data_IF_272496116361
#
_entry.id   IF_272496116361
#
_cell.length_a   1.000
_cell.length_b   1.000
_cell.length_c   1.000
_cell.angle_alpha   90.00
_cell.angle_beta   90.00
_cell.angle_gamma   90.00
#
_symmetry.space_group_name_H-M   'P 1'
#
loop_
_entity.id
_entity.type
_entity.pdbx_description
1 polymer ?
#
# COMPACT_ATOMS: atom_id res chain seq x y z
N UNK A 1 -18.83 -13.62 15.85
CA UNK A 1 -17.69 -12.89 15.69
C UNK A 1 -17.18 -12.86 14.16
N UNK A 2 -16.77 -11.57 13.46
CA UNK A 2 -16.55 -11.74 12.17
C UNK A 2 -14.71 -11.71 12.30
N UNK A 3 -14.42 -13.10 11.66
CA UNK A 3 -13.02 -13.21 11.58
C UNK A 3 -12.53 -12.84 10.04
N UNK A 4 -11.37 -12.47 10.45
CA UNK A 4 -10.88 -11.78 9.36
C UNK A 4 -9.74 -12.07 8.52
N UNK A 5 -9.61 -12.42 7.23
CA UNK A 5 -8.88 -13.00 6.25
C UNK A 5 -7.16 -12.65 6.04
N UNK A 6 -6.45 -13.22 5.71
CA UNK A 6 -5.12 -11.87 5.13
C UNK A 6 -5.44 -12.50 3.88
N UNK A 7 -4.38 -11.31 2.82
CA UNK A 7 -4.01 -11.67 1.58
C UNK A 7 -2.94 -12.15 1.23
N UNK A 8 -2.67 -12.98 0.92
CA UNK A 8 -1.01 -13.41 -0.11
C UNK A 8 -1.08 -14.18 -1.45
N UNK A 9 -0.32 -13.32 -2.63
CA UNK A 9 -0.96 -13.32 -4.21
C UNK A 9 -2.17 -13.07 -4.74
N UNK A 10 -2.68 -12.40 -4.19
CA UNK A 10 -4.31 -11.93 -4.52
C UNK A 10 -5.23 -13.01 -3.42
N UNK A 11 -4.88 -13.78 -3.34
CA UNK A 11 -5.75 -15.17 -2.87
C UNK A 11 -5.92 -14.47 -0.89
N UNK A 12 -7.58 -14.97 -0.37
CA UNK A 12 -7.69 -14.37 0.71
C UNK A 12 -8.13 -16.07 1.36
N UNK A 13 -6.73 -15.81 2.97
CA UNK A 13 -6.81 -17.39 3.27
C UNK A 13 -6.70 -16.95 4.88
N UNK A 14 -7.28 -18.10 5.40
CA UNK A 14 -7.87 -18.49 6.84
C UNK A 14 -6.62 -18.35 7.49
N UNK A 15 -5.81 -17.34 8.40
CA UNK A 15 -4.70 -17.74 9.26
C UNK A 15 -5.19 -19.27 10.29
N UNK A 16 -3.95 -19.84 10.18
CA UNK A 16 -3.66 -21.00 11.47
C UNK A 16 -3.66 -20.60 12.66
N UNK A 17 -3.25 -19.36 13.08
CA UNK A 17 -3.16 -18.51 13.84
C UNK A 17 -4.13 -19.09 15.51
N UNK A 18 -3.75 -19.38 16.94
CA UNK A 18 -4.37 -19.24 17.90
C UNK A 18 -4.82 -18.18 18.16
N UNK A 19 -4.34 -17.11 17.69
CA UNK A 19 -3.99 -15.48 18.37
C UNK A 19 -4.72 -14.77 17.73
N UNK A 20 -6.05 -13.98 17.86
CA UNK A 20 -6.81 -13.39 17.73
C UNK A 20 -6.47 -11.72 18.34
N UNK A 21 -6.36 -10.73 17.29
CA UNK A 21 -6.58 -9.22 18.01
C UNK A 21 -8.02 -8.77 17.85
N UNK A 22 -9.14 -8.79 18.75
CA UNK A 22 -10.06 -7.82 18.50
C UNK A 22 -10.05 -6.24 18.13
N UNK A 23 -11.07 -5.82 16.39
CA UNK A 23 -11.32 -4.37 16.27
C UNK A 23 -12.76 -4.42 16.52
N UNK A 24 -12.46 -2.97 17.49
CA UNK A 24 -13.48 -2.65 18.13
C UNK A 24 -14.57 -0.95 17.49
N UNK A 25 -15.44 -1.27 16.94
CA UNK A 25 -15.97 0.27 17.26
C UNK A 25 -15.81 1.19 18.69
N UNK A 26 -14.67 2.43 18.03
CA UNK A 26 -13.73 3.02 19.16
C UNK A 26 -15.27 3.96 19.67
N UNK A 27 -15.98 4.27 18.72
CA UNK A 27 -17.17 5.31 19.81
C UNK A 27 -18.13 4.15 20.44
N UNK A 28 -18.48 3.09 20.41
CA UNK A 28 -19.35 1.89 21.21
C UNK A 28 -18.56 1.01 22.19
N UNK A 29 -17.18 1.18 21.98
CA UNK A 29 -16.60 -0.51 22.18
C UNK A 29 -17.01 -1.67 22.28
N UNK A 30 -18.11 -1.49 21.15
CA UNK A 30 -18.51 -3.18 20.45
C UNK A 30 -17.15 -3.70 19.95
N UNK A 31 -16.83 -4.72 20.08
CA UNK A 31 -16.28 -5.86 18.77
C UNK A 31 -16.76 -6.12 17.76
N UNK A 32 -16.47 -5.37 16.66
CA UNK A 32 -16.71 -5.93 15.46
C UNK A 32 -16.52 -7.11 14.33
N UNK A 33 -14.83 -6.82 14.54
CA UNK A 33 -14.32 -8.22 14.38
C UNK A 33 -13.41 -8.96 14.84
N UNK A 34 -12.68 -9.53 14.52
CA UNK A 34 -11.09 -10.10 14.48
C UNK A 34 -10.08 -10.28 13.49
N UNK A 35 -8.81 -9.81 13.93
CA UNK A 35 -7.87 -9.79 12.67
C UNK A 35 -6.81 -10.88 13.20
N UNK A 36 -6.31 -12.11 12.83
CA UNK A 36 -5.14 -13.06 12.78
C UNK A 36 -4.01 -12.29 13.19
N UNK A 37 -3.41 -12.75 14.29
CA UNK A 37 -1.82 -12.48 14.74
C UNK A 37 -1.05 -13.62 13.66
N UNK A 38 -0.90 -13.52 12.43
CA UNK A 38 -0.19 -14.02 11.71
C UNK A 38 0.75 -14.89 11.63
N UNK A 39 1.04 -16.20 11.79
CA UNK A 39 2.01 -16.95 12.17
C UNK A 39 3.23 -16.66 11.32
N UNK A 40 4.79 -17.24 11.70
CA UNK A 40 5.69 -16.50 11.24
C UNK A 40 5.84 -17.56 10.07
N UNK A 41 5.54 -18.63 9.75
CA UNK A 41 5.26 -19.21 8.75
C UNK A 41 4.50 -18.34 7.58
N UNK A 42 3.34 -17.72 8.00
CA UNK A 42 2.40 -17.76 7.14
C UNK A 42 2.83 -15.75 6.38
N UNK A 43 3.94 -15.27 7.54
CA UNK A 43 4.53 -14.03 7.37
C UNK A 43 5.34 -14.59 6.09
N UNK A 44 6.68 -15.54 6.61
CA UNK A 44 7.28 -15.48 5.00
C UNK A 44 6.86 -16.51 4.20
N UNK A 45 5.55 -16.79 4.13
CA UNK A 45 4.85 -17.22 2.45
C UNK A 45 4.66 -15.76 2.00
N UNK A 46 4.29 -14.99 2.79
CA UNK A 46 4.02 -13.68 1.98
C UNK A 46 5.00 -12.68 1.58
N UNK A 47 5.97 -12.61 2.44
CA UNK A 47 7.56 -12.10 1.67
C UNK A 47 8.05 -13.63 0.88
N UNK A 48 7.98 -14.34 0.48
CA UNK A 48 8.61 -15.16 -0.38
C UNK A 48 7.59 -15.57 -1.78
N UNK A 49 6.45 -15.42 -1.78
CA UNK A 49 5.25 -14.53 -2.44
C UNK A 49 5.92 -13.07 -3.51
N UNK A 50 6.36 -12.40 -2.33
CA UNK A 50 6.34 -11.00 -3.03
C UNK A 50 7.96 -10.94 -3.65
N UNK A 51 8.58 -11.66 -3.32
CA UNK A 51 10.23 -12.02 -3.96
C UNK A 51 9.87 -12.84 -4.81
N UNK A 52 9.27 -13.69 -5.23
CA UNK A 52 8.70 -14.52 -6.50
C UNK A 52 8.63 -13.47 -7.46
N UNK A 53 7.42 -12.49 -7.21
CA UNK A 53 7.18 -11.43 -8.40
C UNK A 53 8.21 -10.72 -8.37
N UNK A 54 8.94 -10.34 -7.84
CA UNK A 54 9.64 -9.26 -8.22
C UNK A 54 10.89 -9.17 -9.59
N UNK A 55 11.24 -10.41 -9.91
CA UNK A 55 11.99 -10.66 -11.08
C UNK A 55 11.22 -10.18 -12.62
N UNK A 56 9.88 -10.42 -12.24
CA UNK A 56 8.86 -9.65 -13.40
C UNK A 56 8.41 -8.43 -13.52
N UNK A 57 8.55 -8.06 -12.41
CA UNK A 57 7.87 -6.79 -12.00
C UNK A 57 8.82 -5.70 -11.79
N UNK A 58 9.98 -5.99 -11.52
CA UNK A 58 11.00 -4.49 -12.12
C UNK A 58 11.50 -4.90 -12.90
N UNK A 59 10.85 -5.88 -14.52
CA UNK A 59 11.17 -5.06 -16.04
C UNK A 59 10.08 -4.98 -16.34
N UNK A 60 8.67 -4.36 -15.54
CA UNK A 60 7.85 -3.95 -16.03
C UNK A 60 8.09 -2.45 -16.03
N UNK A 61 7.35 -2.16 -17.09
CA UNK A 61 7.99 -0.69 -17.35
C UNK A 61 7.20 0.43 -16.45
N UNK A 62 7.68 1.68 -16.26
CA UNK A 62 7.33 2.94 -15.09
C UNK A 62 5.91 3.15 -15.60
N UNK A 63 5.77 3.20 -17.09
CA UNK A 63 4.49 3.21 -17.75
C UNK A 63 3.43 2.29 -17.68
N UNK A 64 3.72 1.44 -17.29
CA UNK A 64 2.47 0.00 -16.95
C UNK A 64 2.20 0.41 -15.62
N UNK A 65 3.23 -0.19 -14.91
CA UNK A 65 3.00 0.65 -13.06
C UNK A 65 2.11 1.95 -12.76
N UNK A 66 2.51 3.15 -13.68
CA UNK A 66 1.65 4.53 -13.48
C UNK A 66 0.24 3.90 -13.87
N UNK A 67 -0.37 2.96 -14.59
CA UNK A 67 -1.48 2.85 -15.44
C UNK A 67 -2.24 1.63 -13.96
N UNK A 68 -1.37 1.24 -13.00
CA UNK A 68 -2.10 0.82 -12.05
C UNK A 68 -2.01 1.64 -11.25
N UNK A 69 -1.87 2.43 -11.09
CA UNK A 69 -2.19 3.47 -9.88
C UNK A 69 -3.51 3.99 -10.43
N UNK A 70 -3.04 4.63 -11.24
CA UNK A 70 -4.84 5.47 -12.23
C UNK A 70 -5.93 4.31 -11.92
N UNK A 71 -5.73 3.37 -11.96
CA UNK A 71 -6.86 1.86 -11.39
C UNK A 71 -6.85 2.41 -10.35
N UNK A 72 -6.24 1.93 -9.09
CA UNK A 72 -5.89 2.27 -7.89
C UNK A 72 -7.06 3.04 -7.64
N UNK A 73 -6.11 4.61 -7.99
CA UNK A 73 -6.66 6.07 -7.56
C UNK A 73 -8.47 5.93 -8.00
N UNK A 74 -8.99 5.14 -8.95
CA UNK A 74 -9.84 5.31 -9.62
C UNK A 74 -11.19 4.42 -8.56
N UNK A 75 -10.40 3.14 -8.19
CA UNK A 75 -10.85 2.17 -7.24
C UNK A 75 -11.15 3.09 -5.65
N UNK A 76 -10.17 3.75 -5.55
CA UNK A 76 -10.58 4.44 -3.97
C UNK A 76 -11.71 5.54 -4.11
N UNK A 77 -11.55 6.15 -5.16
CA UNK A 77 -12.70 6.94 -5.15
C UNK A 77 -14.39 6.53 -5.45
N UNK A 78 -13.96 5.31 -6.18
CA UNK A 78 -15.74 4.96 -6.38
C UNK A 78 -15.88 3.74 -5.12
N UNK A 79 -14.90 3.76 -3.90
CA UNK A 79 -15.44 3.51 -2.96
C UNK A 79 -15.26 4.56 -1.78
N UNK A 80 -14.55 5.74 -1.82
CA UNK A 80 -14.68 6.52 -1.37
C UNK A 80 -15.61 6.68 0.48
N UNK A 81 -17.42 6.43 -0.14
CA UNK A 81 -18.33 6.70 1.25
C UNK A 81 -18.10 5.69 1.58
N UNK A 82 -17.98 4.40 1.01
CA UNK A 82 -18.45 3.10 1.69
C UNK A 82 -16.66 3.02 2.74
N UNK A 83 -15.87 3.31 2.18
CA UNK A 83 -14.49 3.49 2.98
C UNK A 83 -14.29 4.14 4.22
N UNK A 84 -15.38 5.17 4.19
CA UNK A 84 -15.26 6.66 4.96
C UNK A 84 -15.70 5.83 5.93
N UNK A 85 -17.77 5.68 5.83
CA UNK A 85 -18.21 5.22 6.74
C UNK A 85 -17.35 3.73 7.53
N UNK A 86 -16.73 2.94 6.75
CA UNK A 86 -15.99 1.88 7.70
C UNK A 86 -14.85 2.49 8.50
N UNK A 87 -14.43 3.72 7.80
CA UNK A 87 -12.94 4.23 8.91
C UNK A 87 -13.54 5.06 10.00
N UNK A 88 -14.56 5.27 9.37
CA UNK A 88 -15.49 6.32 10.93
C UNK A 88 -15.96 5.51 11.90
N UNK A 89 -16.83 4.15 12.00
CA UNK A 89 -17.00 3.07 12.90
C UNK A 89 -15.75 2.58 13.60
N UNK A 90 -14.44 2.21 12.73
CA UNK A 90 -13.50 1.88 13.36
C UNK A 90 -12.79 2.45 14.20
N UNK A 91 -12.52 3.56 13.67
CA UNK A 91 -11.61 4.60 14.60
C UNK A 91 -12.56 5.59 15.65
N UNK A 92 -14.12 5.81 15.38
CA UNK A 92 -14.82 6.85 16.16
C UNK A 92 -14.91 8.47 15.98
N UNK A 93 -14.49 8.29 14.46
CA UNK A 93 -14.02 9.55 13.78
C UNK A 93 -15.55 10.05 13.22
N UNK A 94 -15.96 11.28 13.42
CA UNK A 94 -16.92 11.56 12.50
C UNK A 94 -16.89 11.85 10.70
N UNK A 95 -17.71 11.27 10.33
CA UNK A 95 -18.00 11.07 8.50
C UNK A 95 -17.08 11.79 7.66
N UNK A 96 -17.07 13.35 8.53
CA UNK A 96 -16.75 14.18 7.50
C UNK A 96 -14.98 13.95 7.61
N UNK A 97 -14.20 13.91 8.48
CA UNK A 97 -12.94 13.09 8.99
C UNK A 97 -12.52 12.43 8.30
N UNK A 98 -12.92 11.42 8.62
CA UNK A 98 -12.70 10.11 8.21
C UNK A 98 -12.96 9.72 6.70
N UNK A 99 -13.78 10.49 5.87
CA UNK A 99 -13.85 10.61 4.36
C UNK A 99 -12.59 11.94 3.92
N UNK A 100 -12.36 12.70 4.98
CA UNK A 100 -11.14 13.02 4.64
C UNK A 100 -10.10 12.02 4.77
N UNK A 101 -10.03 11.41 5.72
CA UNK A 101 -8.66 10.22 5.83
C UNK A 101 -8.62 9.19 4.10
N UNK A 102 -9.87 9.12 3.42
CA UNK A 102 -9.74 8.82 2.29
C UNK A 102 -9.47 9.41 1.18
N UNK A 103 -9.48 10.54 1.37
CA UNK A 103 -8.96 11.52 0.67
C UNK A 103 -7.22 11.91 0.55
N UNK A 104 -7.40 12.11 1.81
CA UNK A 104 -5.65 11.70 1.62
C UNK A 104 -4.87 10.58 1.50
N UNK A 105 -5.75 9.06 1.39
CA UNK A 105 -5.25 8.41 0.45
C UNK A 105 -4.87 8.46 -0.62
N UNK A 106 -5.77 9.01 -1.53
CA UNK A 106 -5.81 9.37 -2.63
C UNK A 106 -4.81 10.48 -3.08
N UNK A 107 -4.32 10.89 -2.48
CA UNK A 107 -3.66 12.20 -2.77
C UNK A 107 -1.93 11.88 -3.05
N UNK A 108 -1.17 11.18 -2.34
CA UNK A 108 -0.20 10.25 -2.58
C UNK A 108 -0.23 9.60 -3.62
N UNK A 109 -1.55 8.90 -4.05
CA UNK A 109 -1.42 7.83 -5.27
C UNK A 109 -1.81 8.59 -6.28
N UNK A 110 -2.37 9.76 -6.37
CA UNK A 110 -2.03 10.94 -7.55
C UNK A 110 -0.83 11.25 -7.81
N UNK A 111 0.07 11.92 -6.98
CA UNK A 111 1.46 11.86 -7.04
C UNK A 111 2.05 10.58 -7.46
N UNK A 112 2.01 8.91 -7.12
CA UNK A 112 2.83 8.28 -7.72
C UNK A 112 1.93 7.71 -8.98
N UNK A 113 0.68 8.48 -9.64
CA UNK A 113 0.48 8.54 -11.33
C UNK A 113 1.29 9.48 -11.97
N UNK A 114 2.29 10.16 -11.67
CA UNK A 114 3.08 10.99 -12.25
C UNK A 114 4.92 10.57 -12.47
N UNK A 115 4.77 9.29 -11.74
CA UNK A 115 6.44 8.51 -11.59
C UNK A 115 6.96 8.49 -12.59
N UNK A 116 6.84 7.96 -13.77
CA UNK A 116 7.35 8.47 -15.43
C UNK A 116 8.32 9.98 -14.90
N UNK A 117 8.04 10.65 -14.49
CA UNK A 117 8.90 12.21 -14.35
C UNK A 117 9.29 11.84 -12.87
N UNK A 118 9.54 11.74 -12.15
CA UNK A 118 9.74 11.43 -10.51
C UNK A 118 10.65 10.61 -10.65
N UNK A 119 10.73 9.20 -11.14
CA UNK A 119 11.85 8.39 -11.15
C UNK A 119 12.78 8.63 -12.35
N UNK A 120 12.89 9.84 -12.88
CA UNK A 120 14.21 10.29 -14.00
C UNK A 120 15.45 10.22 -13.07
N UNK A 121 16.45 9.66 -14.38
CA UNK A 121 17.46 9.63 -13.73
C UNK A 121 18.34 11.33 -13.91
N UNK A 122 19.62 11.15 -13.54
CA UNK A 122 19.87 12.12 -14.62
C UNK A 122 21.69 11.88 -14.99
N UNK A 123 21.76 13.05 -16.34
CA UNK A 123 23.41 12.78 -16.21
C UNK A 123 24.16 14.03 -16.54
N UNK A 124 25.58 14.35 -15.94
CA UNK A 124 25.78 15.77 -16.91
C UNK A 124 27.20 15.09 -18.09
N UNK A 125 27.04 15.72 -18.52
CA UNK A 125 28.26 15.87 -19.84
C UNK A 125 29.61 16.35 -19.39
N UNK A 126 30.46 15.76 -19.45
CA UNK A 126 32.31 16.45 -19.41
C UNK A 126 32.32 17.15 -18.13
N UNK A 127 31.84 16.26 -16.96
CA UNK A 127 32.02 16.69 -15.68
C UNK A 127 33.47 16.87 -15.39
N UNK A 128 34.69 16.42 -16.34
CA UNK A 128 36.23 16.31 -16.44
C UNK A 128 36.37 16.01 -17.48
N UNK A 129 37.57 16.75 -18.19
CA UNK A 129 37.81 16.18 -19.59
C UNK A 129 37.17 14.24 -19.71
N UNK A 130 37.12 14.44 -20.71
CA UNK A 130 36.46 13.22 -21.14
C UNK A 130 35.54 12.36 -20.58
N UNK A 131 35.03 12.72 -19.61
CA UNK A 131 34.18 11.75 -18.28
C UNK A 131 33.03 12.58 -18.47
N UNK A 132 31.96 11.48 -18.66
CA UNK A 132 30.36 11.77 -18.74
C UNK A 132 29.62 11.03 -17.59
N UNK A 133 28.83 11.44 -16.84
CA UNK A 133 27.98 10.74 -15.70
C UNK A 133 26.55 10.46 -15.74
N UNK A 134 26.39 9.82 -15.46
CA UNK A 134 24.62 9.03 -15.20
C UNK A 134 24.69 8.59 -14.34
N UNK A 135 23.19 8.48 -13.33
CA UNK A 135 22.75 7.96 -12.15
C UNK A 135 21.07 7.69 -12.55
N UNK A 136 20.96 6.33 -12.53
CA UNK A 136 19.60 5.60 -12.60
C UNK A 136 18.92 4.93 -11.66
N UNK A 137 17.85 5.38 -11.55
CA UNK A 137 16.75 4.59 -10.74
C UNK A 137 16.76 3.21 -10.82
N UNK A 138 16.93 2.54 -9.40
CA UNK A 138 17.02 1.03 -10.05
C UNK A 138 15.89 0.60 -8.91
N UNK A 139 15.54 -0.51 -9.26
CA UNK A 139 13.94 -0.73 -7.98
C UNK A 139 14.65 -1.29 -6.85
N UNK A 140 13.94 -1.21 -5.86
CA UNK A 140 14.21 -1.51 -4.65
C UNK A 140 14.28 -2.60 -4.05
N UNK A 141 13.50 -3.55 -4.69
CA UNK A 141 12.90 -4.76 -4.18
C UNK A 141 11.28 -5.14 -3.15
N UNK A 142 11.47 -5.92 -2.56
CA UNK A 142 10.14 -6.60 -1.78
C UNK A 142 10.61 -5.27 -0.61
N UNK A 143 9.42 -4.32 -0.12
CA UNK A 143 9.03 -3.91 0.90
C UNK A 143 7.91 -3.91 1.92
N UNK A 144 8.46 -3.56 3.28
CA UNK A 144 7.40 -3.79 4.34
C UNK A 144 6.88 -2.69 4.85
N UNK A 145 5.62 -2.66 5.30
CA UNK A 145 5.28 -1.48 5.96
C UNK A 145 5.04 -1.42 7.05
N UNK A 146 5.06 -1.02 8.19
CA UNK A 146 4.15 -1.25 9.83
C UNK A 146 3.83 0.65 9.78
N UNK A 147 2.30 0.13 9.94
CA UNK A 147 1.55 1.39 9.71
C UNK A 147 0.86 2.04 11.08
N UNK A 148 0.69 3.09 11.49
CA UNK A 148 0.32 3.53 12.47
C UNK A 148 -1.91 3.22 12.43
N UNK A 149 -2.12 3.01 13.26
CA UNK A 149 -3.71 2.88 13.13
C UNK A 149 -4.75 4.01 12.94
N UNK A 150 -4.42 5.53 13.43
CA UNK A 150 -4.91 6.56 13.59
C UNK A 150 -5.28 7.03 11.83
N UNK A 151 -4.50 6.34 10.80
CA UNK A 151 -4.87 6.80 9.83
C UNK A 151 -5.30 5.74 8.78
N UNK A 152 -5.68 4.53 8.89
CA UNK A 152 -5.55 3.25 8.07
C UNK A 152 -6.19 3.17 6.97
N UNK A 153 -6.11 4.63 6.27
CA UNK A 153 -6.36 4.58 4.37
C UNK A 153 -5.01 5.21 4.43
N UNK A 154 -4.99 6.26 4.98
CA UNK A 154 -3.45 7.53 4.39
C UNK A 154 -2.59 6.69 3.91
N UNK A 155 -2.10 5.99 5.40
CA UNK A 155 -0.91 5.45 5.48
C UNK A 155 -0.80 3.89 4.11
N UNK A 156 -1.12 2.61 4.70
CA UNK A 156 -0.92 2.23 3.61
C UNK A 156 -1.47 1.82 2.45
N UNK A 157 -2.63 2.40 2.36
CA UNK A 157 -3.27 2.93 0.68
C UNK A 157 -2.30 4.12 0.14
N UNK A 158 -2.28 5.22 0.57
CA UNK A 158 -1.70 6.38 0.29
C UNK A 158 -0.26 6.13 -0.36
N UNK A 159 0.56 5.63 0.71
CA UNK A 159 2.03 5.92 0.62
C UNK A 159 2.65 4.47 0.42
N UNK A 160 2.14 3.16 1.49
CA UNK A 160 2.76 2.02 0.88
C UNK A 160 2.14 1.39 -0.13
N UNK A 161 1.32 1.12 -0.63
CA UNK A 161 0.96 0.48 -1.74
C UNK A 161 1.38 1.25 -3.15
N UNK A 162 1.55 2.53 -3.32
CA UNK A 162 1.88 3.72 -4.43
C UNK A 162 3.29 3.01 -4.20
N UNK A 163 4.44 3.21 -3.22
CA UNK A 163 5.92 3.09 -3.01
C UNK A 163 6.05 1.66 -3.76
N UNK A 164 5.34 1.12 -3.09
CA UNK A 164 6.03 -0.44 -3.55
C UNK A 164 5.66 -0.71 -5.23
N UNK A 165 4.38 -0.17 -5.45
CA UNK A 165 4.36 -0.21 -7.07
C UNK A 165 5.36 0.65 -7.96
N UNK A 166 5.74 1.84 -7.51
CA UNK A 166 6.20 2.36 -8.29
C UNK A 166 7.74 2.66 -7.93
N UNK A 167 8.48 1.78 -7.01
CA UNK A 167 9.86 1.13 -6.80
C UNK A 167 10.37 0.07 -6.58
N UNK A 168 9.44 -0.88 -6.70
CA UNK A 168 9.23 -2.16 -6.39
C UNK A 168 10.10 -2.57 -7.88
#
# INVERSE_FOLDING_TARGET
MLRKQFCVNGEWKDSKTERWMPVSDSSTGEVIAEVPCCTVEEVEEAIASAASAFPAWSQTSISQRTQMMFKWRNILMDHLEELSVLCAKELGKNLSEARGDILKAIEPTELACAAPFITQGSASLQVTTGFDTAAYRMPLGVVAGIVPFNFPAMIPWGWIVPLAVVTG
#
